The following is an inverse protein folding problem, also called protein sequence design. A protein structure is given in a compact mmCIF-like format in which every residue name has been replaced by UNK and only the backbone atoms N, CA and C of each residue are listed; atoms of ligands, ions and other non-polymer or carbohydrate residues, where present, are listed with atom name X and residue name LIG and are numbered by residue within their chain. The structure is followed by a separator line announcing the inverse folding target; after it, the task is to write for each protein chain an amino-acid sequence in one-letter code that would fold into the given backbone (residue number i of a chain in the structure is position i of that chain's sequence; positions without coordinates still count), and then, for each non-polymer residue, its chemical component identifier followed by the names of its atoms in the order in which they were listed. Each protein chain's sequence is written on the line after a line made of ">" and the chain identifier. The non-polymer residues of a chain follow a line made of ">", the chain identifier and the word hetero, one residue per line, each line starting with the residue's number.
data_IF_541127249714
#
_entry.id   IF_541127249714
#
_cell.length_a   1.000
_cell.length_b   1.000
_cell.length_c   1.000
_cell.angle_alpha   90.00
_cell.angle_beta   90.00
_cell.angle_gamma   90.00
#
_symmetry.space_group_name_H-M   'P 1'
#
loop_
_entity.id
_entity.type
_entity.pdbx_description
1 polymer ?
#
# COMPACT_ATOMS: atom_id res chain seq x y z
N UNK A 1 44.83 7.25 -28.22
CA UNK A 1 44.17 7.62 -27.15
C UNK A 1 43.34 9.18 -27.59
N UNK A 2 42.60 8.67 -28.51
CA UNK A 2 41.69 10.31 -29.04
C UNK A 2 41.15 10.68 -27.07
N UNK A 3 41.26 11.81 -26.52
CA UNK A 3 40.92 12.32 -25.48
C UNK A 3 39.31 12.35 -25.41
N UNK A 4 38.19 12.27 -25.00
CA UNK A 4 37.04 12.36 -25.04
C UNK A 4 36.94 13.60 -24.76
N UNK A 5 37.75 14.83 -24.42
CA UNK A 5 37.60 16.11 -23.93
C UNK A 5 37.69 17.06 -25.69
N UNK A 6 38.23 16.15 -26.50
CA UNK A 6 38.39 16.78 -27.53
C UNK A 6 37.71 16.97 -28.86
N UNK A 7 36.71 16.11 -28.50
CA UNK A 7 35.27 15.97 -29.20
C UNK A 7 34.56 16.91 -29.71
N UNK A 8 33.88 17.57 -30.55
CA UNK A 8 32.81 18.23 -30.50
C UNK A 8 31.72 17.93 -30.09
N UNK A 9 30.66 19.14 -29.37
CA UNK A 9 29.84 18.82 -28.36
C UNK A 9 28.71 17.90 -28.94
N UNK A 10 28.21 18.20 -29.88
CA UNK A 10 27.12 17.35 -30.79
C UNK A 10 27.64 15.98 -31.39
N UNK A 11 29.00 15.69 -31.04
CA UNK A 11 29.83 14.32 -31.84
C UNK A 11 29.52 13.51 -30.21
N UNK A 12 29.87 14.64 -29.42
CA UNK A 12 30.02 13.84 -27.72
C UNK A 12 28.93 13.00 -27.79
N UNK A 13 27.75 13.99 -27.81
CA UNK A 13 26.23 13.84 -28.01
C UNK A 13 25.79 12.59 -28.42
N UNK A 14 26.14 12.92 -29.85
CA UNK A 14 25.37 11.26 -30.51
C UNK A 14 26.43 10.14 -30.49
N UNK A 15 27.40 10.37 -29.98
CA UNK A 15 28.02 9.34 -29.72
C UNK A 15 27.52 8.31 -28.31
N UNK A 16 27.87 8.84 -27.36
CA UNK A 16 27.06 8.88 -25.84
C UNK A 16 25.67 8.26 -26.28
N UNK A 17 24.94 8.80 -27.04
CA UNK A 17 23.41 8.08 -27.41
C UNK A 17 23.46 6.57 -27.86
N UNK A 18 24.62 7.04 -29.15
CA UNK A 18 24.84 5.38 -29.96
C UNK A 18 25.44 4.45 -29.11
N UNK A 19 25.93 4.58 -27.76
CA UNK A 19 26.57 3.64 -26.98
C UNK A 19 25.41 3.26 -25.84
N UNK A 20 24.80 4.35 -25.68
CA UNK A 20 23.28 4.16 -24.97
C UNK A 20 22.69 3.08 -25.76
N UNK A 21 21.96 3.39 -26.93
CA UNK A 21 21.21 2.52 -27.37
C UNK A 21 21.53 1.44 -27.87
N UNK A 22 23.08 1.33 -28.03
CA UNK A 22 23.67 0.03 -27.97
C UNK A 22 23.84 -1.14 -26.56
N UNK A 23 24.02 -0.66 -26.02
CA UNK A 23 23.65 -0.91 -24.44
C UNK A 23 22.46 -1.47 -24.05
N UNK A 24 21.16 -0.75 -24.47
CA UNK A 24 19.93 -1.33 -24.27
C UNK A 24 19.68 -2.30 -25.38
N UNK A 25 20.04 -2.46 -26.28
CA UNK A 25 20.10 -3.71 -27.21
C UNK A 25 20.98 -4.98 -26.62
N UNK A 26 21.34 -4.82 -26.00
CA UNK A 26 22.32 -5.61 -25.03
C UNK A 26 22.29 -6.38 -23.62
N UNK A 27 21.03 -5.26 -23.68
CA UNK A 27 20.03 -5.59 -22.43
C UNK A 27 21.10 -5.29 -21.39
N UNK A 28 21.76 -3.96 -21.40
CA UNK A 28 22.60 -3.11 -20.64
C UNK A 28 21.91 -1.93 -19.58
N UNK A 29 20.60 -2.35 -18.98
CA UNK A 29 20.34 -0.86 -18.46
C UNK A 29 21.49 0.60 -18.22
N UNK A 30 21.82 -0.53 -16.60
CA UNK A 30 22.75 -0.24 -16.18
C UNK A 30 23.85 0.85 -17.25
N UNK A 31 24.62 0.04 -18.07
CA UNK A 31 25.66 0.93 -19.16
C UNK A 31 24.77 2.12 -20.02
N UNK A 32 23.64 2.00 -20.27
CA UNK A 32 22.88 2.55 -21.34
C UNK A 32 22.72 3.53 -20.08
N UNK A 33 22.18 3.65 -19.21
CA UNK A 33 22.11 4.91 -18.07
C UNK A 33 23.32 5.80 -18.06
N UNK A 34 24.54 4.67 -17.32
CA UNK A 34 25.87 5.63 -17.54
C UNK A 34 26.31 6.45 -18.45
N UNK A 35 25.71 6.07 -19.81
CA UNK A 35 26.28 6.76 -21.13
C UNK A 35 25.41 8.48 -21.33
N UNK A 36 23.99 8.21 -20.74
CA UNK A 36 22.91 9.27 -20.44
C UNK A 36 23.44 10.31 -19.94
N UNK A 37 23.68 9.88 -18.43
CA UNK A 37 24.04 10.45 -17.33
C UNK A 37 25.49 11.04 -17.62
N UNK A 38 26.39 10.80 -18.33
CA UNK A 38 28.15 11.18 -19.10
C UNK A 38 27.46 12.34 -19.76
N UNK A 39 26.79 12.05 -20.37
CA UNK A 39 26.26 13.36 -21.30
C UNK A 39 25.35 14.07 -20.83
N UNK A 40 24.64 14.10 -19.26
CA UNK A 40 24.09 15.16 -18.81
C UNK A 40 25.41 16.21 -18.20
N UNK A 41 26.12 15.33 -17.13
CA UNK A 41 27.17 16.12 -16.78
C UNK A 41 28.23 16.34 -17.74
N UNK A 42 28.41 16.71 -18.85
CA UNK A 42 29.30 17.68 -19.65
C UNK A 42 28.39 18.93 -19.69
N UNK A 43 28.96 19.59 -19.66
CA UNK A 43 28.42 21.30 -19.22
C UNK A 43 27.69 21.26 -20.67
N UNK A 44 28.48 21.19 -21.78
CA UNK A 44 28.07 21.39 -23.29
C UNK A 44 26.87 20.79 -23.98
N UNK A 45 26.79 19.54 -23.40
CA UNK A 45 25.86 18.73 -24.06
C UNK A 45 24.68 18.45 -22.89
N UNK A 46 24.62 18.70 -21.72
CA UNK A 46 24.06 18.94 -20.71
C UNK A 46 22.37 19.72 -20.83
N UNK A 47 22.25 20.95 -21.70
CA UNK A 47 21.13 20.82 -22.18
C UNK A 47 19.99 20.23 -23.06
N UNK A 48 20.54 19.54 -23.54
CA UNK A 48 20.16 18.06 -24.83
C UNK A 48 20.12 17.18 -24.42
N UNK A 49 19.94 17.26 -23.07
CA UNK A 49 19.71 15.53 -22.50
C UNK A 49 17.87 15.38 -22.50
N UNK A 50 17.49 14.87 -23.11
CA UNK A 50 15.90 14.24 -22.57
C UNK A 50 15.98 13.32 -21.44
N UNK A 51 15.35 14.34 -20.18
CA UNK A 51 15.33 14.16 -18.51
C UNK A 51 14.18 12.86 -18.54
N UNK A 52 13.62 12.51 -20.11
CA UNK A 52 12.21 11.25 -19.96
C UNK A 52 12.84 10.16 -19.76
N UNK A 53 13.89 10.23 -21.07
CA UNK A 53 14.74 9.10 -20.75
C UNK A 53 15.62 8.47 -19.92
N UNK A 54 16.15 9.53 -19.54
CA UNK A 54 17.16 9.05 -17.87
C UNK A 54 16.21 8.41 -17.00
N UNK A 55 14.56 8.86 -16.53
CA UNK A 55 13.85 8.51 -15.88
C UNK A 55 13.53 7.28 -16.29
N UNK A 56 12.99 7.28 -17.53
CA UNK A 56 12.57 5.86 -17.83
C UNK A 56 14.01 5.03 -17.70
N UNK A 57 15.42 4.54 -18.08
CA UNK A 57 16.36 4.43 -17.41
C UNK A 57 16.33 3.56 -16.28
N UNK A 58 16.05 4.28 -15.61
CA UNK A 58 16.24 4.37 -14.09
C UNK A 58 15.06 3.82 -13.67
N UNK A 59 13.59 3.97 -13.82
CA UNK A 59 12.53 3.01 -13.71
C UNK A 59 12.74 1.56 -14.14
N UNK A 60 13.77 0.86 -15.16
CA UNK A 60 13.95 0.11 -15.34
C UNK A 60 15.07 -1.34 -15.12
N UNK A 61 15.94 -0.13 -14.03
CA UNK A 61 16.60 -0.61 -13.08
C UNK A 61 15.94 -1.64 -11.90
N UNK A 62 16.60 -3.18 -12.09
CA UNK A 62 15.65 -4.09 -11.11
C UNK A 62 16.82 -4.36 -10.66
N UNK A 63 17.81 -3.80 -9.86
CA UNK A 63 19.13 -4.41 -8.86
C UNK A 63 19.19 -2.64 -7.82
N UNK A 64 18.74 -2.80 -6.74
CA UNK A 64 19.21 -2.27 -5.84
C UNK A 64 20.50 -2.02 -5.51
N UNK A 65 21.33 -2.75 -5.51
CA UNK A 65 22.93 -2.49 -5.47
C UNK A 65 23.62 -2.14 -6.37
N UNK A 66 23.35 -2.15 -7.80
CA UNK A 66 23.48 -1.45 -9.41
C UNK A 66 23.26 0.11 -8.92
N UNK A 67 21.86 0.56 -8.68
CA UNK A 67 21.35 1.87 -8.42
C UNK A 67 22.26 2.55 -7.64
N UNK A 68 22.38 1.91 -6.16
CA UNK A 68 23.51 2.46 -5.53
C UNK A 68 24.46 2.96 -5.82
N UNK A 69 25.56 2.04 -6.01
CA UNK A 69 26.97 2.02 -7.36
C UNK A 69 26.84 3.31 -7.85
N UNK A 70 25.97 3.25 -8.89
CA UNK A 70 25.47 4.34 -9.56
C UNK A 70 25.31 5.49 -9.30
N UNK A 71 24.53 5.79 -7.97
CA UNK A 71 23.90 7.02 -6.97
C UNK A 71 25.41 7.55 -6.31
N UNK A 72 26.23 6.41 -6.11
CA UNK A 72 27.73 7.24 -5.55
C UNK A 72 28.58 7.92 -6.69
N UNK A 73 28.20 7.13 -7.64
CA UNK A 73 29.01 7.51 -8.75
C UNK A 73 28.85 8.92 -9.29
N UNK A 74 27.30 9.72 -8.80
CA UNK A 74 27.06 11.09 -9.37
C UNK A 74 26.66 11.60 -8.51
N UNK A 75 27.10 11.29 -7.29
CA UNK A 75 26.71 12.53 -5.94
C UNK A 75 26.76 13.56 -6.07
N UNK A 76 27.36 14.21 -7.16
CA UNK A 76 27.71 15.72 -7.49
C UNK A 76 26.54 16.57 -8.28
N UNK A 77 25.74 15.37 -8.65
CA UNK A 77 24.26 15.95 -9.11
C UNK A 77 23.10 15.98 -8.60
N UNK A 78 22.65 16.36 -7.95
CA UNK A 78 21.40 17.03 -7.15
C UNK A 78 20.10 16.49 -7.55
N UNK A 79 19.97 16.53 -9.25
CA UNK A 79 18.88 16.48 -9.90
C UNK A 79 18.84 14.77 -9.33
N UNK A 80 19.57 14.26 -10.33
CA UNK A 80 20.18 12.69 -10.29
C UNK A 80 19.80 12.26 -9.04
N UNK A 81 19.89 12.67 -7.73
CA UNK A 81 20.22 12.15 -6.66
C UNK A 81 19.15 12.09 -5.96
N UNK A 82 17.96 12.95 -6.69
CA UNK A 82 16.84 13.14 -6.33
C UNK A 82 15.81 11.68 -6.81
N UNK A 83 16.27 11.50 -8.06
CA UNK A 83 15.54 10.57 -8.83
C UNK A 83 16.26 9.30 -8.61
N UNK A 84 17.25 8.71 -7.82
CA UNK A 84 18.01 8.06 -7.38
C UNK A 84 17.35 7.76 -5.98
N UNK A 85 17.20 8.48 -5.59
CA UNK A 85 16.57 8.40 -4.18
C UNK A 85 15.49 8.15 -4.00
N UNK A 86 14.51 8.13 -5.13
CA UNK A 86 12.98 7.96 -5.26
C UNK A 86 12.80 6.47 -5.30
N UNK A 87 13.57 6.26 -6.79
CA UNK A 87 13.68 5.20 -7.23
C UNK A 87 14.28 3.85 -6.15
N UNK A 88 15.10 3.99 -5.51
CA UNK A 88 15.72 3.40 -4.74
C UNK A 88 14.85 2.84 -3.40
N UNK A 89 14.17 3.95 -3.25
CA UNK A 89 13.11 3.96 -2.17
C UNK A 89 11.85 3.04 -2.42
N UNK A 90 11.83 3.23 -3.84
CA UNK A 90 10.23 2.22 -4.69
C UNK A 90 10.72 0.56 -4.76
N UNK A 91 12.31 0.55 -5.10
CA UNK A 91 12.72 -0.84 -5.35
C UNK A 91 12.42 -1.36 -3.75
N UNK A 92 13.12 -1.14 -2.37
CA UNK A 92 12.98 -1.15 -1.43
C UNK A 92 11.81 -1.46 -0.60
N UNK A 93 10.78 -1.06 -0.84
CA UNK A 93 9.41 -1.50 -0.58
C UNK A 93 8.71 -2.47 -1.27
N UNK A 94 8.99 -2.69 -2.99
CA UNK A 94 8.61 -3.76 -3.13
C UNK A 94 9.25 -4.57 -2.98
N UNK A 95 11.08 -4.94 -2.68
CA UNK A 95 11.31 -6.01 -2.31
C UNK A 95 10.66 -6.38 -0.48
N UNK A 96 10.26 -5.88 0.11
CA UNK A 96 9.89 -5.56 1.34
C UNK A 96 10.85 -5.19 2.62
N UNK A 97 11.73 -4.91 2.15
CA UNK A 97 13.41 -4.35 2.52
C UNK A 97 12.63 -3.12 3.56
N UNK A 98 11.50 -2.91 4.18
CA UNK A 98 11.27 -1.65 5.17
C UNK A 98 12.01 -1.13 5.94
N UNK A 99 13.04 -2.03 6.45
CA UNK A 99 13.87 -1.02 7.46
C UNK A 99 14.87 -0.85 6.62
N UNK A 100 15.68 -0.59 5.73
CA UNK A 100 16.13 0.12 4.77
C UNK A 100 15.13 0.94 3.84
N UNK A 101 14.18 1.21 3.57
CA UNK A 101 13.11 2.09 2.76
C UNK A 101 13.14 2.82 4.10
N UNK A 102 12.70 2.79 5.54
CA UNK A 102 13.12 3.90 6.18
C UNK A 102 13.99 4.63 6.79
N UNK A 103 15.23 4.06 6.77
CA UNK A 103 16.44 4.94 6.64
C UNK A 103 16.57 5.37 5.23
N UNK A 104 16.01 5.12 4.35
CA UNK A 104 16.41 6.12 2.97
C UNK A 104 15.10 6.91 2.81
N UNK A 105 14.18 7.08 3.76
CA UNK A 105 13.00 8.02 3.61
C UNK A 105 13.43 9.04 4.77
N UNK A 106 14.18 8.70 5.51
CA UNK A 106 14.72 9.61 6.32
C UNK A 106 15.87 10.62 6.18
N UNK A 107 16.42 10.12 5.21
CA UNK A 107 17.36 11.00 3.98
C UNK A 107 16.56 11.95 3.34
N UNK A 108 16.03 11.49 2.91
CA UNK A 108 15.30 11.81 1.61
C UNK A 108 14.15 13.19 2.45
N UNK A 109 13.82 12.88 3.84
CA UNK A 109 13.37 13.76 4.62
C UNK A 109 14.18 15.03 5.17
N UNK A 110 15.49 14.61 5.74
CA UNK A 110 16.59 15.55 5.74
C UNK A 110 16.60 16.92 4.94
N UNK A 111 16.88 16.13 3.41
CA UNK A 111 16.71 16.63 2.33
C UNK A 111 15.95 18.04 2.00
N UNK A 112 14.59 17.79 2.00
CA UNK A 112 13.13 18.19 1.63
C UNK A 112 13.48 19.26 2.75
N UNK A 113 13.69 19.34 3.75
CA UNK A 113 13.92 20.05 4.94
C UNK A 113 14.94 21.16 4.39
N UNK A 114 15.96 20.78 4.60
CA UNK A 114 17.33 21.97 4.13
C UNK A 114 16.76 22.73 2.76
N UNK A 115 15.92 22.01 1.69
CA UNK A 115 15.96 22.58 0.71
C UNK A 115 13.85 23.53 1.16
N UNK A 116 13.72 23.84 2.35
CA UNK A 116 11.98 24.42 2.69
C UNK A 116 11.17 23.66 1.36
N UNK A 117 11.36 22.46 1.15
CA UNK A 117 9.95 22.11 0.14
C UNK A 117 9.21 20.98 1.22
N UNK A 118 7.86 22.05 1.75
CA UNK A 118 7.15 22.17 2.26
C UNK A 118 5.73 20.26 1.77
N UNK A 119 5.75 20.96 0.81
CA UNK A 119 4.56 19.65 0.36
C UNK A 119 5.60 18.09 0.25
N UNK A 120 6.32 18.28 -0.44
CA UNK A 120 7.61 17.26 -0.22
C UNK A 120 7.46 16.83 1.32
N UNK A 121 8.03 17.55 1.76
CA UNK A 121 8.79 16.78 3.30
C UNK A 121 7.28 16.57 3.92
N UNK A 122 5.74 16.89 3.22
CA UNK A 122 4.62 16.09 4.06
C UNK A 122 4.62 15.16 3.25
N UNK A 123 4.27 14.97 1.93
CA UNK A 123 4.09 13.92 1.57
C UNK A 123 5.06 12.33 1.76
N UNK A 124 6.16 13.24 2.65
CA UNK A 124 7.88 11.48 2.95
C UNK A 124 6.73 11.74 4.12
N UNK A 125 6.96 12.53 5.03
CA UNK A 125 6.64 12.10 6.15
C UNK A 125 5.25 11.16 6.75
N UNK A 126 4.14 11.46 5.92
CA UNK A 126 3.10 10.66 5.16
C UNK A 126 3.31 9.37 5.02
N UNK A 127 4.30 9.22 4.28
CA UNK A 127 5.43 8.17 3.66
C UNK A 127 5.69 7.07 4.85
N UNK A 128 6.39 7.54 5.52
CA UNK A 128 7.08 7.11 6.83
C UNK A 128 6.22 6.92 7.66
N UNK A 129 5.38 7.50 7.83
CA UNK A 129 3.93 6.91 9.08
C UNK A 129 3.73 5.53 8.91
N UNK A 130 3.22 5.83 7.19
CA UNK A 130 2.93 4.52 6.73
C UNK A 130 3.88 3.11 6.97
N UNK A 131 4.70 3.42 6.37
CA UNK A 131 5.78 2.38 6.53
C UNK A 131 6.14 2.02 8.42
N UNK A 132 6.07 2.56 8.81
CA UNK A 132 6.15 2.76 10.22
C UNK A 132 4.94 2.01 11.17
N UNK A 133 3.81 1.71 10.52
CA UNK A 133 2.59 1.22 10.63
C UNK A 133 3.26 -0.43 10.17
N UNK A 134 3.65 -0.83 8.84
CA UNK A 134 3.80 -1.71 8.18
C UNK A 134 4.71 -2.97 9.58
N UNK A 135 5.27 -1.59 9.63
CA UNK A 135 7.09 -2.30 10.61
C UNK A 135 6.31 -2.93 11.50
N UNK A 136 5.51 -2.62 12.27
CA UNK A 136 5.15 -2.60 14.07
C UNK A 136 3.45 -3.60 14.05
N UNK A 137 3.31 -3.48 12.40
CA UNK A 137 1.57 -4.44 12.78
C UNK A 137 2.06 -5.63 13.88
N UNK A 138 0.48 -5.72 15.11
CA UNK A 138 0.81 -6.74 15.56
C UNK A 138 -0.29 -7.63 14.99
N UNK A 139 0.20 -8.88 14.66
CA UNK A 139 -0.52 -9.90 13.94
C UNK A 139 -1.66 -10.37 14.38
N UNK A 140 -1.66 -10.53 16.29
CA UNK A 140 -2.77 -10.94 16.40
C UNK A 140 -3.90 -9.98 17.20
N UNK A 141 -3.89 -8.72 16.51
CA UNK A 141 -4.56 -7.92 16.91
C UNK A 141 -5.38 -7.25 15.85
N UNK A 142 -6.92 -7.25 15.53
CA UNK A 142 -7.29 -7.02 15.26
C UNK A 142 -8.65 -5.72 15.63
N UNK A 143 -8.58 -4.39 14.74
CA UNK A 143 -9.77 -3.55 15.26
C UNK A 143 -10.96 -3.79 14.88
N UNK A 144 -11.61 -3.21 15.85
CA UNK A 144 -13.64 -3.24 15.65
C UNK A 144 -13.86 -1.79 15.77
N UNK A 145 -14.55 -1.52 14.41
CA UNK A 145 -15.30 -0.35 14.60
C UNK A 145 -16.95 -0.64 14.64
N UNK A 146 -17.81 0.14 15.64
CA UNK A 146 -18.75 -0.28 15.94
C UNK A 146 -19.72 1.42 16.44
N UNK A 147 -20.43 1.27 16.37
CA UNK A 147 -21.53 2.42 16.97
C UNK A 147 -22.23 1.93 18.60
N UNK A 148 -21.18 1.99 19.30
CA UNK A 148 -21.51 0.88 20.85
C UNK A 148 -22.40 2.09 21.44
N UNK A 149 -22.42 3.23 21.34
CA UNK A 149 -22.65 4.50 22.23
C UNK A 149 -24.17 4.76 21.59
N UNK A 150 -24.81 3.57 20.49
CA UNK A 150 -25.43 4.37 19.87
C UNK A 150 -27.17 3.96 21.30
N UNK A 151 -28.29 4.92 20.90
CA UNK A 151 -29.27 4.60 21.71
C UNK A 151 -30.23 4.30 21.05
N UNK A 152 -29.98 3.74 19.77
CA UNK A 152 -31.21 3.27 19.13
C UNK A 152 -31.73 1.61 19.05
N UNK A 153 -32.42 1.01 19.64
CA UNK A 153 -32.08 0.00 19.91
C UNK A 153 -32.31 -1.05 18.43
N UNK A 154 -32.02 -0.98 17.83
CA UNK A 154 -32.27 -1.80 16.02
C UNK A 154 -30.86 -1.72 16.22
N UNK A 155 -30.39 -0.72 16.60
CA UNK A 155 -28.87 -0.77 16.22
C UNK A 155 -27.34 -1.22 17.40
N UNK A 156 -28.27 -1.26 18.54
CA UNK A 156 -27.64 -1.86 19.71
C UNK A 156 -28.03 -3.12 19.81
N UNK A 157 -28.92 -3.67 19.11
CA UNK A 157 -29.06 -5.02 19.09
C UNK A 157 -28.17 -5.63 17.79
N UNK A 158 -27.97 -4.94 16.52
CA UNK A 158 -27.16 -5.51 15.63
C UNK A 158 -25.38 -5.40 16.11
N UNK A 159 -25.06 -4.46 16.90
CA UNK A 159 -24.01 -4.30 17.72
C UNK A 159 -23.59 -5.21 18.50
N UNK A 160 -24.77 -5.83 19.25
CA UNK A 160 -24.86 -7.26 20.30
C UNK A 160 -24.56 -8.29 19.32
N UNK A 161 -25.49 -8.41 18.23
CA UNK A 161 -25.41 -9.63 17.63
C UNK A 161 -23.92 -9.85 16.77
N UNK A 162 -23.17 -8.80 16.22
CA UNK A 162 -21.93 -8.60 15.24
C UNK A 162 -20.80 -8.66 16.92
N UNK A 163 -20.73 -8.34 17.80
CA UNK A 163 -19.86 -8.54 18.76
C UNK A 163 -19.68 -10.43 19.19
N UNK A 164 -21.37 -10.91 19.28
CA UNK A 164 -21.30 -12.60 19.76
C UNK A 164 -20.82 -13.17 19.01
N UNK A 165 -20.92 -12.89 17.51
CA UNK A 165 -20.65 -13.46 16.16
C UNK A 165 -19.38 -13.32 16.03
N UNK A 166 -18.07 -12.07 16.33
CA UNK A 166 -17.54 -12.33 16.46
C UNK A 166 -16.55 -13.02 17.57
N UNK A 167 -16.87 -13.11 18.66
CA UNK A 167 -17.16 -13.43 19.85
C UNK A 167 -16.36 -15.45 19.58
N UNK A 168 -17.76 -16.04 18.82
CA UNK A 168 -17.70 -17.45 18.17
C UNK A 168 -16.93 -17.63 17.50
N UNK A 169 -16.82 -16.66 16.39
CA UNK A 169 -15.43 -16.99 15.06
C UNK A 169 -14.08 -17.42 16.04
N UNK A 170 -13.84 -15.97 17.16
CA UNK A 170 -12.28 -15.82 17.75
C UNK A 170 -12.44 -17.17 18.40
N UNK A 171 -13.33 -17.27 19.50
CA UNK A 171 -12.95 -18.52 20.26
C UNK A 171 -14.23 -19.30 20.26
N UNK A 172 -14.21 -20.74 18.80
CA UNK A 172 -15.26 -21.67 18.91
C UNK A 172 -14.87 -22.37 20.41
N UNK A 173 -16.35 -21.90 20.98
CA UNK A 173 -16.77 -23.08 22.12
C UNK A 173 -16.22 -24.55 21.61
N UNK A 174 -15.35 -24.80 22.34
CA UNK A 174 -15.04 -26.75 22.51
C UNK A 174 -16.21 -27.28 23.28
N UNK A 175 -17.68 -26.78 22.47
CA UNK A 175 -19.01 -27.44 22.68
C UNK A 175 -18.85 -28.54 21.69
N UNK A 176 -17.56 -29.57 21.51
CA UNK A 176 -17.51 -30.90 21.28
C UNK A 176 -17.71 -31.82 22.03
N UNK A 177 -18.77 -31.92 22.93
CA UNK A 177 -19.19 -33.14 24.14
C UNK A 177 -19.21 -33.96 23.14
N UNK A 178 -18.10 -34.92 22.89
CA UNK A 178 -18.54 -36.71 23.43
C UNK A 178 -19.10 -37.27 21.74
N UNK A 179 -17.81 -37.26 20.73
CA UNK A 179 -18.14 -38.45 20.27
C UNK A 179 -17.16 -38.96 19.96
N UNK A 180 -16.82 -39.85 20.39
CA UNK A 180 -15.40 -40.74 19.86
C UNK A 180 -13.77 -40.40 19.29
N UNK A 181 -13.36 -41.39 19.86
CA UNK A 181 -11.91 -41.27 20.18
C UNK A 181 -10.68 -41.12 19.11
N UNK A 182 -11.15 -39.43 17.98
CA UNK A 182 -10.45 -39.47 17.17
C UNK A 182 -10.66 -37.90 16.33
N UNK A 183 -10.74 -37.20 17.49
CA UNK A 183 -10.81 -35.79 17.81
C UNK A 183 -9.36 -35.01 18.02
N UNK A 184 -8.16 -35.21 16.61
CA UNK A 184 -7.43 -34.27 16.26
C UNK A 184 -7.85 -32.41 16.95
N UNK A 185 -7.50 -32.14 18.29
CA UNK A 185 -7.71 -30.89 18.46
C UNK A 185 -6.77 -30.07 16.90
N UNK A 186 -7.52 -29.43 16.75
CA UNK A 186 -7.46 -28.62 15.62
C UNK A 186 -6.52 -27.42 16.43
N UNK A 187 -5.21 -26.97 16.29
CA UNK A 187 -4.64 -25.88 16.87
C UNK A 187 -4.80 -25.12 17.13
N UNK A 188 -4.95 -24.88 18.44
CA UNK A 188 -4.85 -23.45 19.06
C UNK A 188 -4.60 -22.58 17.93
N UNK A 189 -5.76 -21.86 17.66
CA UNK A 189 -5.52 -20.40 16.82
C UNK A 189 -4.69 -19.61 17.75
N UNK A 190 -3.39 -18.93 18.06
CA UNK A 190 -3.32 -17.39 18.80
C UNK A 190 -3.95 -16.54 19.09
N UNK A 191 -4.26 -16.49 20.41
CA UNK A 191 -5.10 -15.81 21.23
C UNK A 191 -5.48 -14.38 19.98
N UNK A 192 -6.40 -14.24 19.30
CA UNK A 192 -6.28 -13.10 18.54
C UNK A 192 -7.23 -12.12 19.60
N UNK A 193 -6.86 -10.85 19.83
CA UNK A 193 -7.40 -9.45 20.80
C UNK A 193 -8.08 -9.13 19.61
N UNK A 194 -9.23 -8.77 20.14
CA UNK A 194 -9.89 -7.68 19.13
C UNK A 194 -10.13 -6.13 20.06
N UNK A 195 -9.77 -5.55 19.40
CA UNK A 195 -9.81 -4.19 19.83
C UNK A 195 -11.05 -2.94 19.31
N UNK A 196 -11.87 -2.83 20.33
CA UNK A 196 -12.94 -2.27 19.89
C UNK A 196 -13.15 -0.60 20.35
N UNK A 197 -13.47 -0.04 18.57
CA UNK A 197 -13.72 1.66 19.16
C UNK A 197 -15.43 1.78 18.75
N UNK A 198 -15.35 3.05 19.32
CA UNK A 198 -17.03 3.23 18.82
C UNK A 198 -16.96 4.39 17.89
N UNK A 199 -17.72 4.29 16.86
CA UNK A 199 -17.75 5.04 16.01
C UNK A 199 -18.63 6.42 15.87
N UNK A 200 -19.29 6.18 17.10
CA UNK A 200 -20.83 7.14 17.37
C UNK A 200 -21.56 7.39 16.07
N UNK A 201 -21.31 7.08 15.26
CA UNK A 201 -22.20 7.15 13.57
C UNK A 201 -21.55 8.67 13.13
N UNK A 202 -20.42 8.73 13.71
CA UNK A 202 -19.70 9.61 13.02
C UNK A 202 -18.42 9.51 12.42
N UNK A 203 -18.77 10.37 10.38
CA UNK A 203 -17.58 9.70 9.83
C UNK A 203 -16.19 9.96 10.37
N UNK A 204 -16.30 11.66 11.27
CA UNK A 204 -14.93 12.26 11.60
C UNK A 204 -14.23 11.24 12.73
N UNK A 205 -15.34 10.75 13.46
CA UNK A 205 -14.98 10.10 14.58
C UNK A 205 -14.65 8.62 14.28
N UNK A 206 -15.43 8.10 13.24
CA UNK A 206 -14.80 6.95 12.58
C UNK A 206 -13.04 6.82 12.10
N UNK A 207 -12.89 8.18 11.06
CA UNK A 207 -11.71 8.60 10.76
C UNK A 207 -10.47 8.41 11.86
N UNK A 208 -11.04 9.19 12.86
CA UNK A 208 -9.90 9.41 13.94
C UNK A 208 -9.59 7.81 14.63
N UNK A 209 -10.74 7.25 15.14
CA UNK A 209 -10.57 5.88 15.97
C UNK A 209 -9.93 4.73 14.77
N UNK A 210 -9.99 5.02 13.79
CA UNK A 210 -9.53 4.04 13.10
C UNK A 210 -7.74 4.33 12.90
N UNK A 211 -7.54 5.66 12.72
CA UNK A 211 -6.34 6.03 13.46
C UNK A 211 -5.34 5.55 14.56
N UNK A 212 -5.82 6.00 15.62
CA UNK A 212 -5.72 4.85 16.47
C UNK A 212 -5.45 3.82 16.65
N UNK A 213 -6.30 3.19 15.78
CA UNK A 213 -6.58 1.61 15.70
C UNK A 213 -5.01 0.98 14.69
N UNK A 214 -4.78 1.83 14.50
CA UNK A 214 -3.59 1.92 13.00
C UNK A 214 -2.13 1.75 14.15
N UNK A 215 -2.19 3.68 14.45
CA UNK A 215 -1.20 4.19 14.73
C UNK A 215 -0.81 3.81 16.45
N UNK A 216 -1.60 3.21 17.21
CA UNK A 216 -1.50 3.37 18.54
C UNK A 216 -1.78 1.53 18.40
N UNK A 217 -2.85 1.23 18.25
CA UNK A 217 -2.88 -0.65 18.86
C UNK A 217 -2.26 -1.29 17.48
N UNK A 218 -1.64 -0.86 16.32
CA UNK A 218 -1.38 -1.42 15.60
C UNK A 218 -1.81 -2.60 14.69
N UNK A 219 -2.97 -2.73 14.79
CA UNK A 219 -4.11 -3.72 14.00
C UNK A 219 -3.71 -4.13 12.59
N UNK A 220 -3.67 -5.55 12.23
CA UNK A 220 -3.70 -5.90 11.09
C UNK A 220 -4.42 -6.09 10.18
N UNK A 221 -5.71 -5.76 10.71
CA UNK A 221 -7.10 -5.71 9.88
C UNK A 221 -8.34 -4.75 10.62
N UNK A 222 -9.14 -4.16 10.24
CA UNK A 222 -10.29 -3.74 10.70
C UNK A 222 -11.65 -4.70 10.45
N UNK A 223 -12.34 -4.65 11.18
CA UNK A 223 -13.36 -5.28 10.79
C UNK A 223 -14.97 -4.11 11.25
N UNK A 224 -15.67 -3.77 10.16
CA UNK A 224 -16.65 -2.89 10.48
C UNK A 224 -15.99 -1.85 9.87
N UNK A 225 -17.46 -0.64 9.70
CA UNK A 225 -18.30 -0.21 10.22
C UNK A 225 -19.53 -1.15 9.92
N UNK A 226 -20.65 -0.39 10.33
CA UNK A 226 -21.87 -1.33 9.64
C UNK A 226 -22.74 -0.16 9.08
N UNK A 227 -22.53 1.43 9.13
CA UNK A 227 -23.31 1.93 8.90
C UNK A 227 -22.31 2.63 7.27
N UNK A 228 -23.20 3.44 6.25
CA UNK A 228 -22.70 3.58 4.87
C UNK A 228 -21.97 4.63 5.07
N UNK A 229 -21.76 5.82 5.51
CA UNK A 229 -20.86 6.93 6.06
C UNK A 229 -19.92 7.01 6.79
N UNK A 230 -20.07 5.93 7.68
CA UNK A 230 -18.91 5.52 8.94
C UNK A 230 -17.69 4.78 7.73
N UNK A 231 -18.37 3.58 6.98
CA UNK A 231 -17.68 2.70 6.19
C UNK A 231 -17.22 3.39 4.69
N UNK A 232 -17.73 4.84 4.05
CA UNK A 232 -17.38 5.38 3.12
C UNK A 232 -15.71 6.16 4.24
N UNK A 233 -15.84 6.45 5.25
CA UNK A 233 -15.30 7.24 5.88
C UNK A 233 -13.56 6.38 6.53
N UNK A 234 -14.02 5.34 7.11
CA UNK A 234 -13.14 4.26 7.03
C UNK A 234 -12.31 3.56 5.73
N UNK A 235 -13.08 3.32 4.81
CA UNK A 235 -12.23 3.34 3.74
C UNK A 235 -11.42 3.75 3.22
N UNK A 236 -11.74 5.12 3.06
CA UNK A 236 -10.76 6.05 2.83
C UNK A 236 -9.10 5.98 3.45
N UNK A 237 -9.43 5.89 5.39
CA UNK A 237 -8.37 5.55 5.98
C UNK A 237 -7.49 4.29 6.06
N UNK A 238 -8.38 3.37 5.42
CA UNK A 238 -7.66 2.00 4.90
C UNK A 238 -7.22 1.92 3.88
N UNK A 239 -7.56 2.46 2.94
CA UNK A 239 -6.47 2.54 1.61
C UNK A 239 -5.12 3.66 2.01
N UNK A 240 -5.29 4.80 2.55
CA UNK A 240 -4.06 5.42 2.77
C UNK A 240 -3.20 4.77 3.93
N UNK A 241 -3.49 4.15 5.02
CA UNK A 241 -3.06 3.00 5.38
C UNK A 241 -2.44 1.70 4.86
N UNK A 242 -3.05 1.40 4.10
CA UNK A 242 -3.03 0.17 3.53
C UNK A 242 -3.04 -1.34 4.28
N UNK A 243 -4.24 -0.81 5.16
CA UNK A 243 -4.94 -2.14 6.73
C UNK A 243 -6.08 -2.34 5.85
N UNK A 244 -5.88 -3.90 5.69
CA UNK A 244 -7.17 -3.89 5.39
C UNK A 244 -9.08 -3.87 6.00
N UNK A 245 -10.02 -3.53 5.53
CA UNK A 245 -10.68 -3.56 6.02
C UNK A 245 -12.08 -4.38 5.67
N UNK A 246 -12.60 -4.86 6.80
CA UNK A 246 -14.04 -5.72 6.17
C UNK A 246 -15.17 -4.82 6.74
N UNK A 247 -15.86 -4.12 5.99
CA UNK A 247 -16.87 -3.41 6.15
C UNK A 247 -18.23 -4.30 6.66
N UNK A 248 -19.22 -3.67 7.08
CA UNK A 248 -20.11 -4.48 7.54
C UNK A 248 -21.35 -4.22 6.97
N UNK A 249 -21.55 -2.90 6.62
CA UNK A 249 -22.68 -2.18 5.28
C UNK A 249 -22.91 -2.99 4.60
N UNK A 250 -24.36 -2.79 4.44
CA UNK A 250 -25.26 -3.21 2.75
C UNK A 250 -24.73 -2.86 1.58
N UNK A 251 -23.59 -1.43 1.80
CA UNK A 251 -23.70 -0.48 0.92
C UNK A 251 -22.62 -1.55 -0.54
N UNK A 252 -22.86 -1.29 -1.39
CA UNK A 252 -22.02 -2.92 -2.85
C UNK A 252 -21.61 -1.97 -3.23
N UNK A 253 -20.87 -0.54 -3.47
CA UNK A 253 -19.90 0.05 -3.80
C UNK A 253 -18.81 0.47 -2.98
N UNK A 254 -18.87 -0.05 -1.59
CA UNK A 254 -17.76 0.28 -0.48
C UNK A 254 -16.39 -0.64 -1.07
N UNK A 255 -16.31 -1.28 -1.59
CA UNK A 255 -15.30 -2.09 -2.32
C UNK A 255 -14.72 -1.42 -3.44
N UNK A 256 -15.19 -0.56 -3.99
CA UNK A 256 -14.65 0.11 -4.99
C UNK A 256 -14.03 1.25 -4.83
N UNK A 257 -14.10 1.63 -3.67
CA UNK A 257 -12.99 2.57 -3.19
C UNK A 257 -11.31 2.17 -3.21
N UNK A 258 -11.07 0.88 -3.35
CA UNK A 258 -9.94 0.41 -3.14
C UNK A 258 -9.52 -0.47 -2.51
N UNK A 259 -8.30 -1.70 -2.99
CA UNK A 259 -7.92 -2.66 -2.90
C UNK A 259 -7.84 -3.25 -1.33
N UNK A 260 -8.30 -2.58 -0.56
CA UNK A 260 -7.69 -2.67 0.74
C UNK A 260 -9.08 -2.68 1.94
N UNK A 261 -10.06 -2.74 0.93
CA UNK A 261 -11.25 -2.57 1.07
C UNK A 261 -12.50 -3.36 0.60
N UNK A 262 -12.78 -4.52 1.75
CA UNK A 262 -13.73 -5.78 1.88
C UNK A 262 -14.89 -5.42 1.76
N UNK A 263 -16.24 -6.05 1.72
CA UNK A 263 -17.14 -5.96 2.02
C UNK A 263 -17.91 -7.63 2.56
N UNK A 264 -18.32 -8.12 3.71
CA UNK A 264 -18.51 -8.91 4.35
C UNK A 264 -20.36 -8.77 4.51
N UNK A 265 -21.18 -8.48 2.97
CA UNK A 265 -22.58 -8.70 3.11
C UNK A 265 -22.97 -9.38 1.87
N UNK A 266 -24.06 -9.94 1.50
CA UNK A 266 -24.99 -10.60 0.45
C UNK A 266 -25.05 -9.63 -0.60
N UNK A 267 -25.16 -9.87 -1.62
CA UNK A 267 -25.06 -8.80 -2.90
C UNK A 267 -26.72 -9.33 -3.46
N UNK A 268 -27.77 -8.16 -2.85
CA UNK A 268 -28.66 -8.08 -3.62
C UNK A 268 -29.00 -8.92 -4.70
N UNK A 269 -28.36 -8.40 -5.74
CA UNK A 269 -28.34 -8.64 -7.64
C UNK A 269 -27.90 -9.99 -7.54
N UNK A 270 -26.92 -10.48 -7.13
CA UNK A 270 -26.98 -11.81 -7.14
C UNK A 270 -28.21 -12.91 -6.24
N UNK A 271 -28.01 -12.32 -5.58
CA UNK A 271 -29.77 -13.43 -4.93
C UNK A 271 -30.42 -13.33 -5.97
N UNK A 272 -31.01 -11.92 -6.29
CA UNK A 272 -32.22 -11.73 -7.33
C UNK A 272 -31.86 -12.70 -8.86
N UNK A 273 -30.75 -12.59 -9.16
CA UNK A 273 -30.03 -13.24 -10.44
C UNK A 273 -30.04 -14.66 -9.89
N UNK A 274 -29.50 -15.31 -8.42
CA UNK A 274 -29.63 -16.73 -8.53
C UNK A 274 -30.81 -16.87 -8.33
N UNK A 275 -32.21 -16.43 -7.87
CA UNK A 275 -33.82 -16.60 -7.77
C UNK A 275 -34.28 -16.71 -8.85
N UNK A 276 -33.96 -15.72 -9.86
CA UNK A 276 -34.47 -15.56 -11.23
C UNK A 276 -33.80 -17.08 -12.03
N UNK A 277 -32.17 -17.43 -12.22
CA UNK A 277 -32.05 -18.43 -12.84
C UNK A 277 -32.53 -20.01 -11.95
N UNK A 278 -32.92 -19.95 -10.72
CA UNK A 278 -33.34 -20.73 -10.11
C UNK A 278 -34.73 -21.04 -10.15
N UNK A 279 -35.60 -20.05 -10.34
CA UNK A 279 -37.41 -20.29 -10.98
C UNK A 279 -37.12 -20.54 -12.48
N UNK A 280 -36.37 -20.15 -13.49
CA UNK A 280 -35.89 -20.76 -15.07
C UNK A 280 -35.69 -21.86 -14.87
N UNK A 281 -34.58 -22.50 -14.17
CA UNK A 281 -33.95 -23.66 -14.79
C UNK A 281 -34.63 -24.67 -13.83
N UNK A 282 -35.31 -24.77 -12.44
CA UNK A 282 -36.31 -26.03 -11.68
C UNK A 282 -37.31 -25.94 -12.01
N UNK A 283 -38.14 -24.68 -12.02
CA UNK A 283 -39.43 -24.42 -12.10
C UNK A 283 -39.92 -23.93 -13.47
N UNK A 284 -39.30 -24.33 -14.87
CA UNK A 284 -38.96 -23.96 -15.77
C UNK A 284 -40.00 -22.56 -16.23
N UNK A 285 -40.12 -21.43 -15.44
CA UNK A 285 -40.83 -20.11 -15.30
C UNK A 285 -40.17 -19.83 -16.53
N UNK A 286 -41.35 -19.13 -17.56
CA UNK A 286 -41.38 -18.72 -18.55
C UNK A 286 -41.77 -16.98 -18.15
N UNK A 287 -42.32 -16.43 -17.69
CA UNK A 287 -42.96 -14.76 -17.16
C UNK A 287 -42.88 -14.88 -15.57
#
# INVERSE_FOLDING_TARGET
>A
QLSISSLNPELLSRLLQLFSENALEQGNVSAALRYRLEEMKHPQTAGKVDEEQILELIGQMESVEELRTLSKSYEDMDQVQEWFSSRLLEMLVTEQRFREASGQLDMMLEDARSLNEAEKTENLRNLRRRLSVTLNVNPLRIGVILPISSNHPRISQLVQQTLEGLRLGLYPTSASEKTDNTVKTRGVLPELELVLRDSKLNPQTTRKVFRELVEEERVIAVIGPLARKTSEAAAVEAEFWKVPMISLTLTSSIPEIGPFVFRNNQNWKLEVESLVRYARDYYQAKR
#
